data_IF_166947734946
#
_entry.id   IF_166947734946
#
_cell.length_a   1.000
_cell.length_b   1.000
_cell.length_c   1.000
_cell.angle_alpha   90.00
_cell.angle_beta   90.00
_cell.angle_gamma   90.00
#
_symmetry.space_group_name_H-M   'P 1'
#
loop_
_entity.id
_entity.type
_entity.pdbx_description
1 polymer ?
#
# COMPACT_ATOMS: atom_id res chain seq x y z
N UNK A 1 -34.92 18.97 -21.62
CA UNK A 1 -34.27 20.02 -20.74
C UNK A 1 -34.24 19.57 -19.03
N UNK A 2 -32.99 19.35 -18.72
CA UNK A 2 -32.64 19.20 -17.48
C UNK A 2 -32.08 17.96 -17.03
N UNK A 3 -30.42 17.86 -17.23
CA UNK A 3 -29.02 17.76 -16.04
C UNK A 3 -29.15 16.55 -14.82
N UNK A 4 -28.23 16.10 -15.22
CA UNK A 4 -26.93 15.75 -14.78
C UNK A 4 -27.19 15.11 -12.98
N UNK A 5 -26.14 14.36 -12.69
CA UNK A 5 -25.78 14.06 -10.99
C UNK A 5 -25.84 12.71 -10.78
N UNK A 6 -25.48 11.71 -11.17
CA UNK A 6 -24.77 10.28 -10.08
C UNK A 6 -23.70 9.78 -10.65
N UNK A 7 -23.13 9.75 -11.36
CA UNK A 7 -21.79 9.26 -11.64
C UNK A 7 -20.27 10.27 -11.83
N UNK A 8 -20.56 11.12 -10.87
CA UNK A 8 -19.50 12.21 -10.52
C UNK A 8 -18.09 11.18 -9.87
N UNK A 9 -18.27 10.31 -9.80
CA UNK A 9 -16.87 9.37 -8.73
C UNK A 9 -16.19 8.55 -9.65
N UNK A 10 -16.02 8.61 -11.21
CA UNK A 10 -15.13 7.75 -11.79
C UNK A 10 -14.32 8.51 -12.87
N UNK A 11 -14.17 9.75 -12.05
CA UNK A 11 -13.50 11.33 -13.02
C UNK A 11 -12.58 11.90 -12.61
N UNK A 12 -11.42 11.22 -11.60
CA UNK A 12 -10.52 11.72 -11.29
C UNK A 12 -9.05 10.45 -12.10
N UNK A 13 -9.32 10.49 -13.13
CA UNK A 13 -8.14 9.77 -13.93
C UNK A 13 -6.87 9.86 -14.28
N UNK A 14 -6.69 9.75 -12.93
CA UNK A 14 -5.43 9.98 -12.72
C UNK A 14 -5.10 7.95 -12.70
N UNK A 15 -3.96 7.92 -13.34
CA UNK A 15 -3.39 6.77 -13.63
C UNK A 15 -2.84 6.57 -12.18
N UNK A 16 -3.85 5.85 -10.94
CA UNK A 16 -3.27 5.14 -10.21
C UNK A 16 -2.92 3.60 -10.23
N UNK A 17 -1.46 3.61 -9.74
CA UNK A 17 -0.28 2.30 -10.12
C UNK A 17 -1.25 1.37 -9.48
N UNK A 18 -1.36 0.19 -10.46
CA UNK A 18 -1.98 -0.91 -10.11
C UNK A 18 -1.42 -1.37 -8.80
N UNK A 19 -2.16 -1.64 -8.05
CA UNK A 19 -1.75 -1.95 -6.52
C UNK A 19 -3.25 -3.11 -6.13
N UNK A 20 -3.10 -4.14 -5.21
CA UNK A 20 -3.55 -4.94 -4.35
C UNK A 20 -3.53 -5.03 -3.23
N UNK A 21 -4.38 -4.88 -2.30
CA UNK A 21 -4.27 -4.93 -0.90
C UNK A 21 -4.88 -6.52 -0.66
N UNK A 22 -3.81 -7.28 0.05
CA UNK A 22 -3.69 -8.38 0.61
C UNK A 22 -3.66 -8.94 2.00
N UNK A 23 -4.48 -10.00 2.41
CA UNK A 23 -4.45 -9.96 3.87
C UNK A 23 -3.86 -11.03 4.29
N UNK A 24 -3.17 -11.60 3.75
CA UNK A 24 -2.52 -12.94 3.85
C UNK A 24 -1.15 -12.92 2.85
N UNK A 25 -0.02 -13.44 3.15
CA UNK A 25 1.05 -13.84 2.36
C UNK A 25 0.84 -14.07 0.90
N UNK A 26 0.45 -15.46 0.92
CA UNK A 26 0.03 -15.59 -0.46
C UNK A 26 -0.44 -14.99 -1.49
N UNK A 27 -2.13 -14.15 -0.81
CA UNK A 27 -2.52 -12.87 -1.60
C UNK A 27 -1.47 -12.18 -2.18
N UNK A 28 -0.49 -11.86 -1.36
CA UNK A 28 0.54 -10.67 -1.32
C UNK A 28 1.57 -11.11 -2.44
N UNK A 29 1.88 -12.51 -2.42
CA UNK A 29 2.69 -13.33 -3.86
C UNK A 29 1.62 -13.10 -4.83
N UNK A 30 0.66 -13.17 -4.95
CA UNK A 30 -0.44 -13.71 -6.30
C UNK A 30 -0.95 -12.16 -6.79
N UNK A 31 -1.06 -11.06 -6.08
CA UNK A 31 -1.23 -9.71 -6.30
C UNK A 31 0.68 -9.40 -7.35
N UNK A 32 1.66 -9.42 -6.67
CA UNK A 32 2.81 -9.55 -7.26
C UNK A 32 2.19 -10.09 -9.15
N UNK A 33 2.04 -11.33 -8.59
CA UNK A 33 2.03 -11.99 -10.33
C UNK A 33 0.77 -11.08 -11.17
N UNK A 34 -0.15 -10.57 -10.53
CA UNK A 34 -0.95 -10.13 -11.07
C UNK A 34 -0.21 -8.73 -11.42
N UNK A 35 0.17 -7.91 -10.62
CA UNK A 35 0.78 -6.46 -11.19
C UNK A 35 2.13 -6.81 -13.03
N UNK A 36 2.71 -7.73 -12.76
CA UNK A 36 3.91 -7.82 -13.39
C UNK A 36 4.95 -7.49 -12.99
N UNK A 37 6.00 -8.08 -14.07
CA UNK A 37 7.64 -7.84 -13.73
C UNK A 37 7.97 -6.76 -12.41
N UNK A 38 8.73 -7.27 -11.54
CA UNK A 38 9.40 -6.36 -10.44
C UNK A 38 10.29 -5.22 -11.01
N UNK A 39 10.22 -3.90 -10.09
CA UNK A 39 10.27 -4.09 -8.73
C UNK A 39 8.93 -4.13 -8.30
N UNK A 40 8.32 -4.59 -7.42
CA UNK A 40 7.25 -3.67 -6.50
C UNK A 40 7.51 -3.21 -5.37
N UNK A 41 6.49 -2.49 -4.45
CA UNK A 41 6.86 -1.85 -2.93
C UNK A 41 5.40 -2.11 -2.23
N UNK A 42 5.56 -2.99 -1.20
CA UNK A 42 4.49 -3.13 0.01
C UNK A 42 4.70 -1.94 0.61
N UNK A 43 3.62 -1.87 1.33
CA UNK A 43 3.30 -1.06 2.15
C UNK A 43 1.91 -1.66 3.17
N UNK A 44 2.62 -1.11 4.88
CA UNK A 44 1.24 -1.67 5.80
C UNK A 44 0.54 -0.92 5.52
N UNK A 45 -0.71 -1.16 5.40
CA UNK A 45 -1.96 -0.70 5.50
C UNK A 45 -2.73 -0.44 6.71
N UNK A 46 -2.20 0.38 7.34
CA UNK A 46 -2.73 1.24 8.73
C UNK A 46 -3.25 2.45 8.88
N UNK A 47 -4.28 2.83 9.88
CA UNK A 47 -5.08 4.37 9.45
C UNK A 47 -4.24 5.01 9.93
N UNK A 48 -2.88 5.12 10.63
CA UNK A 48 -2.11 6.19 11.24
C UNK A 48 -1.17 6.68 9.95
N UNK A 49 -1.23 7.73 10.11
CA UNK A 49 0.16 8.90 8.97
C UNK A 49 1.73 8.09 9.70
N UNK A 50 2.46 8.31 8.76
CA UNK A 50 4.03 8.19 9.11
C UNK A 50 4.54 6.73 9.08
N UNK A 51 4.13 6.45 8.16
CA UNK A 51 4.30 4.63 7.63
C UNK A 51 5.29 4.52 6.93
N UNK A 52 6.31 5.51 6.21
CA UNK A 52 7.50 5.71 5.91
C UNK A 52 8.80 5.65 6.57
N UNK A 53 8.67 6.36 7.70
CA UNK A 53 9.58 6.26 8.74
C UNK A 53 10.09 5.50 9.55
N UNK A 54 8.30 4.37 9.53
CA UNK A 54 8.54 3.17 10.82
C UNK A 54 8.84 1.90 9.86
N UNK A 55 9.22 1.83 8.95
CA UNK A 55 9.53 0.58 8.14
C UNK A 55 8.45 -0.06 7.56
N UNK A 56 7.01 0.46 7.76
CA UNK A 56 6.36 0.14 7.03
C UNK A 56 5.91 0.26 5.42
N UNK A 57 7.00 0.76 4.57
CA UNK A 57 7.01 0.73 3.30
C UNK A 57 8.39 0.05 2.58
N UNK A 58 8.64 -1.27 1.56
CA UNK A 58 9.92 -1.54 1.64
C UNK A 58 9.32 -1.92 -0.05
N UNK A 59 10.24 -1.47 -0.71
CA UNK A 59 10.46 -2.13 -2.11
C UNK A 59 11.79 -3.56 -2.30
N UNK A 60 10.45 -4.74 -3.11
CA UNK A 60 10.95 -5.42 -2.97
C UNK A 60 11.06 -6.36 -4.70
N UNK A 61 11.93 -6.77 -5.03
CA UNK A 61 12.12 -7.41 -6.17
C UNK A 61 12.19 -8.33 -6.46
N UNK A 62 11.97 -9.44 -5.40
CA UNK A 62 11.61 -10.93 -5.43
C UNK A 62 10.01 -11.44 -4.50
N UNK A 63 9.61 -11.86 -5.76
CA UNK A 63 8.02 -12.82 -4.80
C UNK A 63 8.37 -13.11 -3.60
N UNK A 64 9.26 -13.81 -2.96
CA UNK A 64 9.89 -14.27 -1.81
C UNK A 64 9.86 -13.43 -0.82
N UNK A 65 10.98 -12.10 -1.35
CA UNK A 65 10.92 -10.99 -0.21
C UNK A 65 9.18 -10.28 0.21
N UNK A 66 8.21 -10.31 -0.92
CA UNK A 66 6.80 -9.50 -0.36
C UNK A 66 6.55 -10.90 0.31
N UNK A 67 6.33 -12.02 -0.06
CA UNK A 67 5.74 -12.92 1.10
C UNK A 67 6.72 -12.90 2.30
N UNK A 68 7.72 -12.25 2.47
CA UNK A 68 8.55 -12.38 4.11
C UNK A 68 7.81 -11.14 4.73
N UNK A 69 8.11 -10.00 3.86
CA UNK A 69 7.61 -8.71 4.43
C UNK A 69 6.01 -8.95 5.16
N UNK A 70 5.26 -9.39 4.45
CA UNK A 70 3.64 -10.02 4.59
C UNK A 70 3.45 -10.86 5.95
N UNK A 71 4.81 -12.42 6.00
CA UNK A 71 4.29 -12.72 7.34
C UNK A 71 5.34 -12.12 8.31
N UNK A 72 6.09 -11.46 7.92
CA UNK A 72 6.84 -10.39 8.77
C UNK A 72 5.71 -9.34 9.55
N UNK A 73 4.80 -8.74 9.09
CA UNK A 73 4.68 -7.86 9.52
C UNK A 73 2.61 -8.06 9.15
N UNK A 74 2.14 -9.09 8.90
CA UNK A 74 0.75 -8.98 9.28
C UNK A 74 0.32 -9.75 10.67
N UNK A 75 -0.56 -9.05 11.27
CA UNK A 75 -0.54 -9.26 12.86
C UNK A 75 0.52 -8.69 13.43
N UNK A 76 1.52 -7.93 13.08
CA UNK A 76 2.24 -6.84 13.87
C UNK A 76 1.68 -5.77 14.62
N UNK A 77 2.45 -5.01 15.35
CA UNK A 77 1.75 -3.75 15.41
C UNK A 77 2.84 -2.68 15.00
N UNK A 78 2.28 -2.20 14.26
CA UNK A 78 3.33 -0.58 13.79
C UNK A 78 3.48 0.27 14.44
N UNK A 79 4.18 0.46 15.08
CA UNK A 79 4.52 1.66 15.96
C UNK A 79 5.03 2.50 15.27
N UNK A 80 4.62 3.71 14.90
CA UNK A 80 5.16 4.86 14.63
C UNK A 80 5.14 6.36 15.07
N UNK A 81 5.92 7.38 14.97
CA UNK A 81 5.82 8.60 15.90
C UNK A 81 4.38 9.14 16.05
N UNK A 82 3.33 8.89 14.97
CA UNK A 82 2.46 9.45 15.20
C UNK A 82 1.31 8.24 16.24
N UNK A 83 1.49 7.43 16.00
CA UNK A 83 1.01 6.37 17.02
C UNK A 83 1.22 6.44 18.60
N UNK A 84 0.09 5.53 19.52
CA UNK A 84 0.32 5.84 21.14
C UNK A 84 1.74 4.71 20.72
N UNK A 85 1.70 4.50 22.54
CA UNK A 85 2.85 3.55 22.11
C UNK A 85 2.28 1.91 22.26
N UNK A 86 1.07 1.49 21.93
CA UNK A 86 0.28 0.33 21.54
C UNK A 86 0.70 0.28 20.01
N UNK A 87 0.73 1.29 18.88
CA UNK A 87 1.24 0.81 17.73
C UNK A 87 -0.14 0.30 17.12
N UNK A 88 -0.16 0.62 15.90
CA UNK A 88 -1.80 -0.26 14.99
C UNK A 88 -1.82 -1.55 14.24
N UNK A 89 -2.28 -2.30 14.52
CA UNK A 89 -2.33 -3.69 14.08
C UNK A 89 -2.54 -3.93 12.21
N UNK A 90 -1.16 -4.31 11.73
CA UNK A 90 -1.15 -4.69 10.51
C UNK A 90 -1.95 -5.46 10.16
N UNK A 91 -2.96 -5.46 9.58
CA UNK A 91 -4.28 -6.50 8.82
C UNK A 91 -3.63 -6.27 7.32
N UNK A 92 -3.58 -5.42 6.99
CA UNK A 92 -3.58 -5.85 5.30
C UNK A 92 -1.66 -5.29 4.92
N UNK A 93 -1.64 -5.16 4.09
CA UNK A 93 -0.33 -5.16 3.16
C UNK A 93 -1.06 -4.46 1.59
N UNK A 94 -0.45 -3.46 1.18
CA UNK A 94 -0.70 -3.15 -0.67
C UNK A 94 0.51 -3.31 -0.92
N UNK A 95 0.59 -4.14 -2.08
CA UNK A 95 1.72 -4.55 -3.36
C UNK A 95 1.22 -3.36 -4.27
N UNK A 96 2.04 -2.88 -4.72
CA UNK A 96 2.13 -1.89 -6.10
C UNK A 96 3.17 -2.04 -7.05
N UNK A 97 3.01 -1.69 -8.08
CA UNK A 97 4.29 -1.46 -8.96
C UNK A 97 4.93 -0.59 -8.65
N UNK A 98 6.25 -0.61 -8.35
CA UNK A 98 7.37 0.16 -8.15
C UNK A 98 7.75 0.71 -9.39
N UNK A 99 6.83 1.85 -9.70
CA UNK A 99 7.49 2.83 -10.88
C UNK A 99 8.39 3.47 -10.40
N UNK A 100 9.78 3.74 -11.54
CA UNK A 100 10.50 4.86 -11.10
C UNK A 100 9.97 6.45 -10.71
N UNK A 101 9.56 6.38 -9.43
CA UNK A 101 8.88 7.43 -9.30
C UNK A 101 10.28 8.24 -8.20
N UNK A 102 10.94 9.04 -9.44
CA UNK A 102 11.92 10.41 -8.95
C UNK A 102 10.67 11.41 -8.37
N UNK A 103 9.68 11.21 -8.40
CA UNK A 103 8.81 12.04 -7.82
C UNK A 103 7.93 12.08 -6.91
N UNK A 104 8.04 11.56 -5.48
CA UNK A 104 7.53 12.40 -4.70
C UNK A 104 5.69 12.05 -4.63
N UNK A 105 5.52 10.79 -4.32
CA UNK A 105 3.90 10.00 -3.52
C UNK A 105 4.00 10.26 -2.02
N UNK A 106 4.76 11.89 -1.35
CA UNK A 106 3.74 12.05 -0.45
C UNK A 106 2.51 12.65 -0.27
N UNK A 107 1.18 11.42 -0.68
CA UNK A 107 0.12 11.51 -0.31
C UNK A 107 -0.30 11.42 0.99
N UNK A 108 0.03 12.30 1.87
CA UNK A 108 -0.23 12.44 3.38
C UNK A 108 -1.73 13.41 2.87
N UNK A 109 -2.78 13.04 2.93
CA UNK A 109 -3.92 13.19 3.00
C UNK A 109 -3.95 13.95 4.31
N UNK A 110 -3.73 14.61 4.54
CA UNK A 110 -4.41 16.11 5.54
C UNK A 110 -5.78 16.17 5.42
N UNK A 111 -6.82 15.81 5.94
CA UNK A 111 -7.95 16.31 6.76
C UNK A 111 -8.07 16.30 8.42
#
# INVERSE_FOLDING_TARGET
MNIRQKQLFARYGLPAPVGYACTTPREAEEAASKIGAGPWVVKCQVHAGGRGKAGGVKVVKSKEEIRAFAEHWLGKRLVTYQTDANGQPVNQILVEAATDIDKELYLGRGC
#
